data_IF_273346273591
#
_entry.id   IF_273346273591
#
_cell.length_a   1.000
_cell.length_b   1.000
_cell.length_c   1.000
_cell.angle_alpha   90.00
_cell.angle_beta   90.00
_cell.angle_gamma   90.00
#
_symmetry.space_group_name_H-M   'P 1'
#
loop_
_entity.id
_entity.type
_entity.pdbx_description
1 polymer ?
#
# COMPACT_ATOMS: atom_id res chain seq x y z
N UNK A 1 -9.92 2.56 -34.63
CA UNK A 1 -10.04 1.54 -34.18
C UNK A 1 -11.07 1.94 -32.56
N UNK A 2 -12.03 1.07 -32.45
CA UNK A 2 -13.10 1.22 -31.36
C UNK A 2 -12.48 0.53 -30.26
N UNK A 3 -11.77 1.00 -29.13
CA UNK A 3 -11.03 0.33 -27.81
C UNK A 3 -12.33 -0.87 -27.40
N UNK A 4 -12.59 -2.18 -27.18
CA UNK A 4 -13.48 -2.54 -26.79
C UNK A 4 -13.10 -2.96 -25.05
N UNK A 5 -14.28 -1.87 -24.36
CA UNK A 5 -14.15 -1.88 -22.98
C UNK A 5 -14.66 -3.19 -22.24
N UNK A 6 -13.70 -3.41 -21.42
CA UNK A 6 -14.56 -5.13 -21.11
C UNK A 6 -14.42 -4.26 -19.27
N UNK A 7 -15.92 -4.78 -18.86
CA UNK A 7 -16.17 -4.43 -17.22
C UNK A 7 -16.08 -5.82 -16.77
N UNK A 8 -15.13 -5.61 -15.77
CA UNK A 8 -14.98 -6.32 -14.35
C UNK A 8 -15.86 -6.51 -13.51
N UNK A 9 -16.68 -7.05 -12.50
CA UNK A 9 -17.92 -6.81 -11.52
C UNK A 9 -16.94 -7.04 -10.07
N UNK A 10 -15.54 -7.16 -10.34
CA UNK A 10 -15.19 -7.67 -8.98
C UNK A 10 -13.19 -6.69 -9.25
N UNK A 11 -12.83 -6.31 -7.46
CA UNK A 11 -11.16 -6.23 -8.55
C UNK A 11 -10.26 -7.21 -8.27
N UNK A 12 -11.07 -8.79 -7.77
CA UNK A 12 -10.46 -9.85 -8.23
C UNK A 12 -10.61 -10.52 -9.31
N UNK A 13 -11.50 -10.33 -10.23
CA UNK A 13 -11.71 -10.70 -11.48
C UNK A 13 -11.17 -10.03 -12.39
N UNK A 14 -10.81 -8.95 -12.27
CA UNK A 14 -9.68 -7.93 -12.86
C UNK A 14 -8.50 -8.21 -12.78
N UNK A 15 -8.05 -8.45 -11.59
CA UNK A 15 -7.05 -9.15 -11.05
C UNK A 15 -6.33 -10.46 -11.76
N UNK A 16 -7.19 -11.07 -12.05
CA UNK A 16 -7.28 -12.81 -12.56
C UNK A 16 -7.03 -12.17 -13.85
N UNK A 17 -7.54 -11.63 -14.55
CA UNK A 17 -7.78 -10.79 -16.05
C UNK A 17 -6.45 -10.65 -16.44
N UNK A 18 -5.62 -9.49 -15.38
CA UNK A 18 -4.27 -9.42 -15.95
C UNK A 18 -3.19 -10.42 -15.39
N UNK A 19 -3.55 -11.56 -15.13
CA UNK A 19 -2.53 -13.11 -14.89
C UNK A 19 -1.55 -12.95 -13.28
N UNK A 20 -2.59 -12.18 -12.09
CA UNK A 20 -2.07 -12.10 -11.25
C UNK A 20 -2.81 -13.49 -10.32
N UNK A 21 -2.17 -14.31 -9.64
CA UNK A 21 -2.29 -14.99 -8.88
C UNK A 21 -2.83 -14.53 -7.44
N UNK A 22 -3.94 -15.45 -6.60
CA UNK A 22 -5.00 -15.10 -5.58
C UNK A 22 -3.64 -14.61 -4.65
N UNK A 23 -2.37 -14.88 -4.39
CA UNK A 23 -1.56 -14.59 -3.55
C UNK A 23 -1.16 -13.07 -4.22
N UNK A 24 -0.77 -12.57 -4.98
CA UNK A 24 -0.25 -11.55 -5.22
C UNK A 24 -1.67 -10.41 -5.08
N UNK A 25 -2.73 -10.66 -5.71
CA UNK A 25 -4.13 -9.70 -5.29
C UNK A 25 -4.31 -9.53 -3.56
N UNK A 26 -4.38 -10.39 -3.39
CA UNK A 26 -4.24 -10.60 -1.18
C UNK A 26 -2.82 -9.49 -0.92
N UNK A 27 -1.43 -9.77 -1.32
CA UNK A 27 -0.89 -9.07 -1.35
C UNK A 27 -0.77 -7.26 -1.32
N UNK A 28 -1.38 -7.66 -2.41
CA UNK A 28 -1.86 -5.71 -2.90
C UNK A 28 -2.86 -5.77 -1.67
N UNK A 29 -3.81 -6.21 -1.56
CA UNK A 29 -4.70 -6.03 -0.87
C UNK A 29 -4.61 -5.38 0.96
N UNK A 30 -3.66 -6.60 1.60
CA UNK A 30 -3.07 -6.48 2.80
C UNK A 30 -2.00 -5.07 2.62
N UNK A 31 -0.87 -4.88 1.93
CA UNK A 31 0.09 -3.54 1.78
C UNK A 31 -0.85 -2.50 1.79
N UNK A 32 -1.97 -2.32 0.81
CA UNK A 32 -2.84 -1.29 0.52
C UNK A 32 -3.41 -0.75 1.97
N UNK A 33 -4.17 -1.75 2.75
CA UNK A 33 -4.68 -1.99 3.82
C UNK A 33 -3.64 -1.55 5.25
N UNK A 34 -2.41 -1.76 5.06
CA UNK A 34 -0.92 -1.33 5.98
C UNK A 34 -1.08 -0.21 5.75
N UNK A 35 -0.62 0.45 4.75
CA UNK A 35 -0.24 1.92 4.13
C UNK A 35 -1.51 2.72 4.92
N UNK A 36 -2.46 2.02 4.45
CA UNK A 36 -4.26 3.26 5.14
C UNK A 36 -4.02 3.41 6.30
N UNK A 37 -3.66 2.42 7.48
CA UNK A 37 -3.70 2.50 8.41
C UNK A 37 -2.37 3.24 9.29
N UNK A 38 -1.18 3.43 8.46
CA UNK A 38 -0.11 4.71 8.43
C UNK A 38 -0.11 5.53 8.15
N UNK A 39 -1.24 5.87 7.24
CA UNK A 39 -1.21 7.30 6.74
C UNK A 39 -2.41 7.71 8.25
N UNK A 40 -2.89 7.26 8.39
CA UNK A 40 -4.24 7.64 9.51
C UNK A 40 -3.62 8.18 10.55
N UNK A 41 -2.52 7.25 10.77
CA UNK A 41 -1.74 7.55 12.24
C UNK A 41 -0.88 8.84 12.20
N UNK A 42 -0.22 8.77 10.68
CA UNK A 42 0.94 10.18 10.56
C UNK A 42 -0.07 11.42 10.78
N UNK A 43 -1.22 11.63 9.78
CA UNK A 43 -2.38 12.41 10.16
C UNK A 43 -2.71 12.56 11.44
N UNK A 44 -3.25 11.51 12.44
CA UNK A 44 -3.65 11.63 13.74
C UNK A 44 -2.48 12.20 14.70
N UNK A 45 -1.19 12.06 14.48
CA UNK A 45 -0.23 12.74 15.34
C UNK A 45 0.35 13.83 14.44
N UNK A 46 -0.50 14.59 13.59
CA UNK A 46 -0.39 16.38 13.29
C UNK A 46 0.73 16.09 12.07
N UNK A 47 1.55 15.24 11.70
CA UNK A 47 2.56 14.98 10.99
C UNK A 47 2.53 15.39 9.43
N UNK A 48 2.90 16.32 8.92
CA UNK A 48 3.36 16.34 7.14
C UNK A 48 4.05 15.13 6.53
N UNK A 49 3.30 14.92 5.62
CA UNK A 49 4.58 14.17 4.57
C UNK A 49 5.82 13.79 4.37
N UNK A 50 6.50 15.74 4.59
CA UNK A 50 7.54 15.71 4.80
C UNK A 50 7.98 15.28 6.10
N UNK A 51 7.30 16.00 7.45
CA UNK A 51 8.53 15.43 8.55
C UNK A 51 7.99 14.18 8.86
N UNK A 52 7.05 13.42 8.53
CA UNK A 52 7.60 11.83 8.25
C UNK A 52 8.68 11.26 7.29
N UNK A 53 8.82 11.77 6.43
CA UNK A 53 10.09 11.77 5.54
C UNK A 53 11.46 11.60 6.31
N UNK A 54 11.39 12.93 6.97
CA UNK A 54 12.79 13.23 7.56
C UNK A 54 13.00 12.28 8.55
N UNK A 55 12.02 11.98 9.56
CA UNK A 55 12.39 10.76 10.67
C UNK A 55 12.16 9.51 9.90
N UNK A 56 11.86 8.91 8.68
CA UNK A 56 12.26 7.54 8.45
C UNK A 56 13.49 7.73 7.70
N UNK A 57 14.39 9.31 7.60
CA UNK A 57 15.52 9.28 6.34
C UNK A 57 14.90 8.95 5.01
N UNK A 58 14.32 9.57 4.51
CA UNK A 58 13.90 9.63 3.59
C UNK A 58 13.06 10.42 2.64
N UNK A 59 12.79 10.74 1.53
CA UNK A 59 12.14 12.04 0.60
C UNK A 59 10.98 11.98 0.61
N UNK A 60 10.35 13.22 0.93
CA UNK A 60 8.71 13.28 1.10
C UNK A 60 7.65 12.80 -0.15
N UNK A 61 8.30 12.70 -1.30
CA UNK A 61 8.12 11.99 -2.74
C UNK A 61 7.64 10.29 -2.66
N UNK A 62 8.73 9.66 -1.73
CA UNK A 62 8.62 8.37 -1.48
C UNK A 62 7.24 8.06 -0.45
N UNK A 63 6.91 9.17 0.58
CA UNK A 63 5.95 9.15 1.37
C UNK A 63 4.98 9.18 0.76
N UNK A 64 4.57 10.05 -0.13
CA UNK A 64 3.71 10.58 -1.63
C UNK A 64 3.41 9.40 -1.74
N UNK A 65 4.36 8.52 -2.54
CA UNK A 65 4.15 7.18 -3.49
C UNK A 65 3.32 6.06 -2.96
N UNK A 66 4.19 6.03 -1.34
CA UNK A 66 3.39 4.84 -0.64
C UNK A 66 1.93 5.20 -0.31
N UNK A 67 1.28 6.61 0.27
CA UNK A 67 0.51 6.82 0.11
C UNK A 67 -0.93 7.04 -0.85
N UNK A 68 0.15 7.45 -2.18
CA UNK A 68 -1.26 7.63 -3.50
C UNK A 68 -1.72 6.22 -4.03
N UNK A 69 -1.23 5.56 -3.42
CA UNK A 69 -1.84 4.03 -3.87
C UNK A 69 -0.91 2.99 -4.97
N UNK A 70 0.60 3.45 -5.07
CA UNK A 70 1.82 2.84 -6.26
C UNK A 70 2.18 1.69 -5.30
N UNK A 71 1.55 0.85 -4.80
CA UNK A 71 1.62 -0.36 -3.36
C UNK A 71 2.49 -0.99 -3.98
N UNK A 72 2.71 -1.33 -5.49
CA UNK A 72 3.71 -2.65 -5.79
C UNK A 72 5.38 -1.83 -5.72
N UNK A 73 5.40 -0.37 -5.83
CA UNK A 73 6.62 -0.37 -6.13
C UNK A 73 7.00 0.65 -4.43
N UNK A 74 6.41 0.03 -3.86
CA UNK A 74 6.96 0.47 -2.62
C UNK A 74 7.64 -0.68 -1.30
N UNK A 75 9.26 -0.95 -0.92
CA UNK A 75 9.76 -2.37 -0.31
C UNK A 75 8.47 -2.16 0.90
N UNK A 76 8.79 -3.70 1.46
CA UNK A 76 8.48 -3.85 2.65
C UNK A 76 9.63 -3.71 3.66
N UNK A 77 10.37 -3.58 3.13
CA UNK A 77 11.46 -2.39 4.51
C UNK A 77 11.22 -1.28 4.77
N UNK A 78 10.84 -0.54 3.68
CA UNK A 78 10.36 1.13 3.61
C UNK A 78 9.09 0.61 4.56
N UNK A 79 8.15 0.15 4.34
CA UNK A 79 6.83 0.11 5.31
C UNK A 79 7.03 -0.21 6.76
N UNK A 80 8.43 -1.17 7.00
CA UNK A 80 9.11 -1.28 8.23
C UNK A 80 8.93 -0.62 8.40
N UNK A 81 9.98 0.49 8.24
CA UNK A 81 11.05 1.45 8.88
C UNK A 81 9.81 2.78 8.94
N UNK A 82 9.14 3.22 8.26
CA UNK A 82 7.25 3.73 9.03
C UNK A 82 6.88 3.02 9.76
N UNK A 83 6.43 1.95 9.58
CA UNK A 83 5.72 1.56 10.61
C UNK A 83 6.39 1.62 12.33
N UNK A 84 7.60 1.43 12.51
CA UNK A 84 8.12 1.81 13.50
C UNK A 84 8.35 3.24 14.09
N UNK A 85 8.83 3.98 12.82
CA UNK A 85 8.68 5.29 13.26
C UNK A 85 7.34 5.85 13.54
N UNK A 86 6.18 5.52 13.44
CA UNK A 86 4.79 5.18 13.24
C UNK A 86 3.89 4.96 14.50
N UNK A 87 4.66 3.76 15.50
CA UNK A 87 4.77 3.05 16.12
C UNK A 87 3.27 2.03 16.31
N UNK A 88 3.16 1.70 14.81
CA UNK A 88 2.54 0.92 14.19
C UNK A 88 2.66 -0.88 14.16
N UNK A 89 1.89 -1.41 14.84
CA UNK A 89 1.72 -3.00 15.10
C UNK A 89 1.50 -3.33 13.33
N UNK A 90 2.20 -4.28 12.88
CA UNK A 90 2.09 -4.75 11.39
C UNK A 90 1.52 -6.24 11.67
N UNK A 91 0.94 -6.52 10.64
CA UNK A 91 0.22 -8.32 10.90
C UNK A 91 -0.08 -9.03 9.39
N UNK A 92 0.77 -9.75 8.86
CA UNK A 92 0.53 -10.27 7.34
C UNK A 92 -0.68 -11.57 8.13
N UNK A 93 -2.06 -11.76 7.90
CA UNK A 93 -3.28 -12.67 7.74
C UNK A 93 -2.36 -14.01 6.50
N UNK A 94 -2.52 -14.98 6.74
CA UNK A 94 -2.88 -15.95 6.11
C UNK A 94 -3.42 -15.72 5.00
N UNK A 95 -3.21 -16.15 3.69
CA UNK A 95 -4.27 -16.35 3.00
C UNK A 95 -5.15 -17.80 2.92
N UNK A 96 -6.37 -18.00 3.75
CA UNK A 96 -6.65 -19.41 3.84
C UNK A 96 -7.30 -19.60 2.18
N UNK A 97 -6.98 -20.43 1.48
CA UNK A 97 -7.27 -21.14 -0.02
C UNK A 97 -8.78 -21.50 0.32
#
# INVERSE_FOLDING_TARGET
>A
MKAKTEKYKTAEEFGRSLGLSTVEIELIRQKKKLIKKMRKVREQKGLSQAALADMVDSKQPAIARMESGQVSEVSLDFLCKVAMVLEVSITIRPHAA
#
